data_IF_733794629863
#
_entry.id   IF_733794629863
#
_cell.length_a   1.000
_cell.length_b   1.000
_cell.length_c   1.000
_cell.angle_alpha   90.00
_cell.angle_beta   90.00
_cell.angle_gamma   90.00
#
_symmetry.space_group_name_H-M   'P 1'
#
loop_
_entity.id
_entity.type
_entity.pdbx_description
1 polymer ?
#
# COMPACT_ATOMS: atom_id res chain seq x y z
N UNK A 1 27.53 -19.50 9.32
CA UNK A 1 26.65 -19.93 10.56
C UNK A 1 25.44 -20.26 9.64
N UNK A 2 24.57 -21.81 9.67
CA UNK A 2 23.57 -21.65 8.68
C UNK A 2 22.31 -21.17 9.37
N UNK A 3 21.48 -20.43 8.43
CA UNK A 3 20.51 -19.98 9.05
C UNK A 3 19.37 -20.93 9.12
N UNK A 4 18.97 -21.38 10.10
CA UNK A 4 17.64 -22.28 10.53
C UNK A 4 16.18 -21.40 9.48
N UNK A 5 15.94 -21.84 8.83
CA UNK A 5 14.30 -21.51 8.24
C UNK A 5 13.46 -21.92 9.66
N UNK A 6 13.16 -20.99 9.74
CA UNK A 6 11.41 -21.09 10.80
C UNK A 6 9.99 -21.26 9.78
N UNK A 7 9.64 -22.27 9.89
CA UNK A 7 8.98 -23.13 8.87
C UNK A 7 7.42 -23.02 9.63
N UNK A 8 7.13 -22.86 11.41
CA UNK A 8 6.31 -22.62 11.93
C UNK A 8 6.25 -21.76 12.90
N UNK A 9 5.04 -21.18 13.63
CA UNK A 9 4.83 -19.99 14.60
C UNK A 9 5.06 -21.46 15.70
N UNK A 10 4.90 -22.55 15.78
CA UNK A 10 5.85 -23.38 16.82
C UNK A 10 7.16 -23.29 17.19
N UNK A 11 8.00 -23.33 15.75
CA UNK A 11 9.33 -23.18 15.74
C UNK A 11 9.80 -21.83 16.52
N UNK A 12 9.46 -21.10 17.08
CA UNK A 12 9.87 -19.61 17.87
C UNK A 12 9.90 -20.24 19.77
N UNK A 13 11.57 -20.38 19.77
CA UNK A 13 11.18 -20.66 21.15
C UNK A 13 11.38 -18.96 21.65
N UNK A 14 10.25 -19.19 22.41
CA UNK A 14 10.10 -17.79 23.43
C UNK A 14 10.55 -17.95 24.49
N UNK A 15 11.30 -18.56 24.67
CA UNK A 15 12.41 -18.66 26.00
C UNK A 15 13.44 -18.32 25.94
N UNK A 16 14.01 -17.05 27.05
CA UNK A 16 15.24 -16.57 26.39
C UNK A 16 16.55 -17.26 26.77
N UNK A 17 16.79 -17.35 25.78
CA UNK A 17 18.35 -18.13 25.77
C UNK A 17 18.97 -17.34 27.18
N UNK A 18 19.90 -18.76 27.82
CA UNK A 18 20.52 -18.10 28.72
C UNK A 18 21.29 -17.33 28.91
N UNK A 19 21.53 -16.11 29.13
CA UNK A 19 22.62 -14.85 28.82
C UNK A 19 21.63 -13.86 28.19
N UNK A 20 20.30 -13.77 27.77
CA UNK A 20 19.66 -12.43 26.91
C UNK A 20 18.90 -11.67 27.87
N UNK A 21 19.27 -10.28 28.62
CA UNK A 21 18.24 -9.93 29.68
C UNK A 21 16.66 -9.97 28.84
N UNK A 22 15.59 -10.51 29.68
CA UNK A 22 14.32 -10.63 29.79
C UNK A 22 13.51 -9.07 28.76
N UNK A 23 12.55 -9.13 27.79
CA UNK A 23 12.17 -7.83 27.40
C UNK A 23 11.88 -7.06 28.96
N UNK A 24 12.13 -6.02 28.90
CA UNK A 24 11.96 -5.09 29.68
C UNK A 24 11.18 -3.87 28.79
N UNK A 25 10.39 -3.16 29.44
CA UNK A 25 10.24 -1.84 28.95
C UNK A 25 10.64 -0.12 29.92
N UNK A 26 11.78 -0.66 30.57
CA UNK A 26 12.07 0.01 31.30
C UNK A 26 13.36 1.04 30.63
N UNK A 27 13.39 2.19 30.28
CA UNK A 27 14.01 3.13 29.56
C UNK A 27 15.26 2.98 30.13
N UNK A 28 16.30 3.09 29.24
CA UNK A 28 17.75 3.37 29.56
C UNK A 28 17.66 4.84 30.06
N UNK A 29 19.53 5.46 30.47
CA UNK A 29 19.47 6.27 30.73
C UNK A 29 19.15 7.28 29.20
N UNK A 30 20.07 6.83 28.15
CA UNK A 30 19.93 7.61 26.49
C UNK A 30 18.36 8.17 26.69
N UNK A 31 17.26 6.99 26.89
CA UNK A 31 15.95 7.17 26.34
C UNK A 31 15.46 7.85 26.93
N UNK A 32 15.47 8.26 28.72
CA UNK A 32 15.13 8.90 29.33
C UNK A 32 15.82 10.87 29.27
N UNK A 33 17.08 10.54 28.80
CA UNK A 33 17.60 12.00 28.50
C UNK A 33 16.81 12.36 27.13
N UNK A 34 16.20 11.61 26.02
CA UNK A 34 15.93 11.83 24.95
C UNK A 34 14.35 12.53 25.23
N UNK A 35 13.94 11.44 25.98
CA UNK A 35 12.53 11.81 26.26
C UNK A 35 12.27 13.22 27.29
N UNK A 36 13.23 13.56 28.39
CA UNK A 36 13.39 14.74 28.68
C UNK A 36 13.77 15.74 27.82
N UNK A 37 14.38 15.85 26.96
CA UNK A 37 15.16 17.01 25.98
C UNK A 37 13.60 17.41 25.55
N UNK A 38 12.81 16.14 24.52
CA UNK A 38 12.14 16.61 23.56
C UNK A 38 10.65 16.90 24.38
N UNK A 39 10.76 16.35 25.41
CA UNK A 39 9.66 16.84 26.31
C UNK A 39 9.58 18.68 26.67
N UNK A 40 11.07 18.74 26.63
CA UNK A 40 11.48 19.78 26.93
C UNK A 40 10.83 20.74 25.95
N UNK A 41 11.33 20.83 24.71
CA UNK A 41 10.74 21.55 23.10
C UNK A 41 9.30 21.01 22.98
N UNK A 42 8.64 20.17 23.44
CA UNK A 42 7.03 20.17 23.38
C UNK A 42 6.67 21.19 24.25
N UNK A 43 6.89 21.29 25.13
CA UNK A 43 6.59 22.08 26.60
C UNK A 43 6.55 23.58 26.29
N UNK A 44 7.52 23.61 25.62
CA UNK A 44 8.14 25.07 25.62
C UNK A 44 7.92 25.59 24.23
N UNK A 45 7.58 25.10 22.99
CA UNK A 45 7.46 25.43 22.04
C UNK A 45 6.34 24.76 21.25
N UNK A 46 6.34 23.59 21.02
CA UNK A 46 5.01 23.15 20.27
C UNK A 46 3.57 23.31 20.83
N UNK A 47 3.76 22.95 22.01
CA UNK A 47 2.59 23.00 22.88
C UNK A 47 1.88 24.51 23.00
N UNK A 48 2.45 25.73 23.47
CA UNK A 48 2.08 27.36 23.25
C UNK A 48 1.74 27.59 21.88
N UNK A 49 2.24 26.75 20.77
CA UNK A 49 2.18 26.84 19.14
C UNK A 49 0.43 26.45 18.83
N UNK A 50 -0.29 25.23 19.27
CA UNK A 50 -0.52 24.40 19.23
C UNK A 50 -1.78 25.25 19.08
N UNK A 51 -2.76 25.33 19.57
CA UNK A 51 -4.29 26.32 19.16
C UNK A 51 -4.08 27.40 17.80
N UNK A 52 -2.84 27.81 18.06
CA UNK A 52 -2.68 28.77 16.37
C UNK A 52 -2.57 28.33 15.24
N UNK A 53 -1.61 27.35 15.07
CA UNK A 53 -1.36 26.40 14.13
C UNK A 53 -2.57 25.33 13.40
N UNK A 54 -3.59 25.17 14.62
CA UNK A 54 -4.38 24.36 14.38
C UNK A 54 -5.67 24.90 13.65
N UNK A 55 -5.65 26.19 14.37
CA UNK A 55 -6.95 27.52 13.69
C UNK A 55 -6.28 27.64 12.43
N UNK A 56 -5.31 28.30 12.15
CA UNK A 56 -4.90 29.00 10.73
C UNK A 56 -5.33 27.19 9.57
N UNK A 57 -5.13 26.11 10.08
CA UNK A 57 -4.98 24.84 9.40
C UNK A 57 -3.73 25.42 8.23
N UNK A 58 -2.60 25.57 8.66
CA UNK A 58 -1.39 25.95 7.81
C UNK A 58 0.11 24.92 8.35
N UNK A 59 0.76 24.83 7.76
CA UNK A 59 1.79 24.32 8.52
C UNK A 59 3.05 25.21 8.94
N UNK A 60 3.25 24.70 10.49
CA UNK A 60 3.76 25.47 11.49
C UNK A 60 5.59 25.93 10.89
N UNK A 61 5.65 26.50 9.96
CA UNK A 61 7.12 26.24 9.51
C UNK A 61 8.19 26.79 10.57
N UNK A 62 7.60 27.58 11.20
CA UNK A 62 8.36 28.09 12.39
C UNK A 62 8.83 27.35 13.89
N UNK A 63 7.80 26.59 13.87
CA UNK A 63 7.86 25.59 14.78
C UNK A 63 9.17 24.34 14.25
N UNK A 64 8.69 24.01 13.00
CA UNK A 64 9.72 23.09 12.10
C UNK A 64 11.23 23.45 12.00
N UNK A 65 11.54 25.09 11.66
CA UNK A 65 12.52 25.48 12.03
C UNK A 65 13.10 25.51 13.42
N UNK A 66 12.50 26.00 14.08
CA UNK A 66 12.99 25.98 15.64
C UNK A 66 13.88 24.05 16.09
N UNK A 67 12.86 23.03 15.44
CA UNK A 67 12.83 22.18 15.70
C UNK A 67 14.29 21.59 14.86
N UNK A 68 14.44 22.13 13.95
CA UNK A 68 15.88 22.21 13.10
C UNK A 68 16.89 22.79 13.58
N UNK A 69 16.64 23.73 14.43
CA UNK A 69 17.90 24.68 15.07
C UNK A 69 18.35 23.60 16.41
N UNK A 70 17.67 23.22 16.52
CA UNK A 70 17.98 22.27 18.13
C UNK A 70 18.47 21.08 17.54
N UNK A 71 18.59 20.39 16.14
CA UNK A 71 19.04 19.10 15.79
C UNK A 71 17.73 17.82 15.94
N UNK A 72 16.73 18.20 16.38
CA UNK A 72 15.51 17.20 16.41
C UNK A 72 14.99 17.01 15.01
N UNK A 73 14.43 17.86 13.96
CA UNK A 73 14.36 17.35 12.51
C UNK A 73 15.43 17.75 11.64
N UNK A 74 16.29 16.74 11.23
CA UNK A 74 17.46 16.40 10.60
C UNK A 74 17.43 14.96 10.07
N UNK A 75 18.49 14.33 9.79
CA UNK A 75 18.96 13.82 8.91
C UNK A 75 19.81 12.32 10.18
N UNK A 76 20.32 13.04 11.33
CA UNK A 76 21.28 12.81 11.92
C UNK A 76 19.92 12.38 13.16
N UNK A 77 19.21 13.36 13.71
CA UNK A 77 18.59 12.87 14.60
C UNK A 77 17.79 11.55 15.19
N UNK A 78 17.42 11.35 13.35
CA UNK A 78 16.34 10.23 12.56
C UNK A 78 17.23 9.07 12.78
N UNK A 79 18.30 9.14 12.31
CA UNK A 79 19.34 8.11 12.22
C UNK A 79 19.88 7.36 13.29
N UNK A 80 19.93 8.29 14.53
CA UNK A 80 20.01 7.76 15.65
C UNK A 80 19.40 6.99 16.37
N UNK A 81 17.57 7.94 15.99
CA UNK A 81 16.66 7.17 16.67
C UNK A 81 16.18 5.93 16.10
N UNK A 82 16.62 5.67 14.77
CA UNK A 82 16.79 4.37 14.09
C UNK A 82 17.90 3.28 14.50
N UNK A 83 18.85 3.96 15.31
CA UNK A 83 19.98 2.92 15.66
C UNK A 83 19.76 2.72 17.05
N UNK A 84 18.61 2.57 17.73
CA UNK A 84 18.36 2.26 19.11
C UNK A 84 17.87 0.57 18.47
N UNK A 85 18.31 -0.17 19.00
CA UNK A 85 18.20 -1.81 19.11
C UNK A 85 17.24 -2.17 20.02
N UNK A 86 16.56 -0.99 20.71
CA UNK A 86 15.32 -1.88 21.56
C UNK A 86 14.36 -1.08 20.63
N UNK A 87 14.22 -0.39 19.34
CA UNK A 87 13.24 0.53 18.90
C UNK A 87 12.62 1.19 19.65
N UNK A 88 12.75 1.60 21.09
CA UNK A 88 11.65 2.56 21.75
C UNK A 88 12.14 3.87 21.84
N UNK A 89 13.15 4.45 21.04
CA UNK A 89 13.43 5.80 21.14
C UNK A 89 12.40 6.71 20.28
N UNK A 90 12.31 5.78 18.93
CA UNK A 90 11.25 6.77 17.87
C UNK A 90 9.69 7.03 18.45
N UNK A 91 9.38 5.65 18.85
CA UNK A 91 8.02 5.94 19.74
C UNK A 91 8.05 7.03 20.76
N UNK A 92 8.95 6.93 22.08
CA UNK A 92 9.45 8.02 22.75
C UNK A 92 9.25 9.53 22.14
N UNK A 93 10.31 9.81 21.22
CA UNK A 93 9.95 10.97 20.54
C UNK A 93 8.51 11.53 20.09
N UNK A 94 7.98 10.51 19.32
CA UNK A 94 6.68 10.97 19.09
C UNK A 94 5.49 11.18 20.09
N UNK A 95 5.77 10.33 20.97
CA UNK A 95 4.89 10.55 22.37
C UNK A 95 4.98 11.94 23.37
N UNK A 96 6.19 12.53 23.11
CA UNK A 96 6.31 13.49 23.49
C UNK A 96 6.08 13.98 22.88
N UNK A 97 6.00 14.66 21.11
CA UNK A 97 6.17 15.83 20.43
C UNK A 97 4.26 15.79 20.36
N UNK A 98 3.84 14.62 20.34
CA UNK A 98 2.33 14.42 20.52
C UNK A 98 1.81 14.76 21.47
N UNK A 99 1.64 15.03 23.03
CA UNK A 99 1.82 15.48 23.72
C UNK A 99 1.89 17.02 23.70
N UNK A 100 2.72 17.58 23.00
CA UNK A 100 2.39 18.77 22.92
C UNK A 100 1.28 19.09 21.73
N UNK A 101 1.41 18.82 20.51
CA UNK A 101 0.38 18.82 19.75
C UNK A 101 0.48 18.08 18.66
N UNK A 102 -0.18 17.23 18.22
CA UNK A 102 -0.30 15.80 17.65
C UNK A 102 -0.20 16.52 15.55
N UNK A 103 -0.89 17.63 16.19
CA UNK A 103 -0.77 18.58 14.00
C UNK A 103 0.40 18.72 13.69
N UNK A 104 1.02 19.40 14.76
CA UNK A 104 2.50 19.89 14.72
C UNK A 104 3.45 18.64 15.13
N UNK A 105 3.60 17.93 16.31
CA UNK A 105 4.17 16.47 16.04
C UNK A 105 3.94 15.94 14.38
N UNK A 106 3.14 15.51 13.77
CA UNK A 106 2.97 14.96 12.77
C UNK A 106 3.86 15.78 11.89
N UNK A 107 3.92 17.16 11.34
CA UNK A 107 4.39 17.91 10.84
C UNK A 107 6.11 17.96 11.13
N UNK A 108 6.65 17.87 12.10
CA UNK A 108 7.80 17.70 12.42
C UNK A 108 8.63 15.51 12.01
N UNK A 109 7.37 15.36 12.12
CA UNK A 109 7.68 13.24 12.07
C UNK A 109 7.34 13.19 10.95
N UNK A 110 6.33 13.95 10.07
CA UNK A 110 5.69 13.23 8.16
C UNK A 110 7.06 12.54 7.19
N UNK A 111 8.09 13.77 7.67
CA UNK A 111 9.35 13.77 6.79
C UNK A 111 9.94 12.38 6.77
N UNK A 112 10.08 11.71 8.39
CA UNK A 112 10.60 10.35 8.30
C UNK A 112 10.12 9.13 7.76
N UNK A 113 8.68 9.22 7.12
CA UNK A 113 8.01 8.00 6.07
C UNK A 113 8.71 8.09 4.63
N UNK A 114 8.77 9.00 4.17
CA UNK A 114 9.32 9.14 3.33
C UNK A 114 11.04 8.71 3.13
N UNK A 115 12.31 8.93 4.36
CA UNK A 115 13.25 8.98 4.57
C UNK A 115 12.87 7.60 4.65
N UNK A 116 12.50 6.77 5.58
CA UNK A 116 12.33 5.82 6.04
C UNK A 116 11.88 4.27 4.44
N UNK A 117 11.40 5.09 3.76
CA UNK A 117 11.10 4.45 2.38
C UNK A 117 12.22 4.62 1.21
N UNK A 118 13.07 5.50 1.36
CA UNK A 118 14.49 5.71 0.62
C UNK A 118 15.24 4.72 2.01
N UNK A 119 15.50 4.42 2.47
CA UNK A 119 16.16 3.02 3.10
C UNK A 119 15.93 1.75 3.58
N UNK A 120 14.56 1.75 2.94
CA UNK A 120 14.12 0.30 2.93
C UNK A 120 14.90 -0.29 1.22
N UNK A 121 14.85 0.57 0.52
CA UNK A 121 14.87 0.31 -0.64
C UNK A 121 15.93 0.53 -1.19
N UNK A 122 16.81 2.05 -1.21
CA UNK A 122 17.29 2.86 -1.93
C UNK A 122 19.14 2.19 -1.75
N UNK A 123 20.10 2.53 -2.56
CA UNK A 123 21.78 2.10 -2.54
C UNK A 123 21.90 3.47 -1.40
N UNK A 124 23.24 3.08 -1.11
CA UNK A 124 23.82 3.86 -0.77
C UNK A 124 23.90 5.77 -0.95
N UNK A 125 24.52 5.74 -2.81
CA UNK A 125 24.34 6.59 -3.39
C UNK A 125 23.15 7.63 -3.49
N UNK A 126 22.12 7.00 -3.25
CA UNK A 126 20.72 7.28 -3.54
C UNK A 126 20.03 8.04 -2.57
N UNK A 127 20.32 7.03 -0.96
CA UNK A 127 20.52 7.88 0.51
C UNK A 127 21.23 8.72 0.50
N UNK A 128 22.67 8.77 0.55
CA UNK A 128 23.60 10.31 0.30
C UNK A 128 22.51 11.30 -0.66
N UNK A 129 22.57 11.21 -1.70
CA UNK A 129 21.65 12.08 -2.67
C UNK A 129 20.32 12.57 -2.09
N UNK A 130 19.04 11.74 -1.54
CA UNK A 130 17.63 11.82 -1.75
C UNK A 130 17.69 12.46 -0.02
N UNK A 131 18.12 12.10 0.90
CA UNK A 131 17.94 12.28 2.28
C UNK A 131 18.13 13.79 2.57
N UNK A 132 19.68 14.33 2.22
CA UNK A 132 19.40 15.77 2.41
C UNK A 132 18.50 16.64 2.07
N UNK A 133 17.60 16.63 1.26
CA UNK A 133 16.87 17.20 0.28
C UNK A 133 15.27 16.74 0.69
N UNK A 134 15.29 15.75 1.95
CA UNK A 134 13.91 15.70 2.23
C UNK A 134 13.72 16.51 3.45
N UNK A 135 14.88 17.09 3.89
CA UNK A 135 15.00 17.90 5.24
C UNK A 135 15.33 19.72 4.99
N UNK A 136 15.84 19.96 3.59
CA UNK A 136 16.56 21.35 3.51
C UNK A 136 17.78 21.63 4.32
N UNK A 137 17.94 22.95 4.48
CA UNK A 137 18.64 23.21 5.87
C UNK A 137 18.15 24.27 6.64
N UNK A 138 18.64 24.72 7.69
CA UNK A 138 18.34 25.58 9.42
C UNK A 138 17.33 26.60 8.56
N UNK A 139 17.97 27.50 7.40
CA UNK A 139 17.48 28.68 6.94
C UNK A 139 16.42 28.67 6.11
N UNK A 140 16.13 27.41 5.65
CA UNK A 140 15.22 26.83 4.41
C UNK A 140 15.02 25.10 4.73
N UNK A 141 13.89 24.96 5.83
CA UNK A 141 13.26 23.88 5.98
C UNK A 141 12.51 23.22 4.90
N UNK A 142 12.88 21.84 4.33
CA UNK A 142 12.30 21.04 3.92
C UNK A 142 11.42 19.83 4.83
N UNK A 143 10.68 19.42 3.31
CA UNK A 143 9.42 18.17 4.10
C UNK A 143 9.53 17.67 2.81
N UNK A 144 9.01 16.31 3.13
CA UNK A 144 9.04 15.47 2.02
C UNK A 144 8.15 13.96 2.16
N UNK A 145 7.47 14.07 1.43
CA UNK A 145 6.20 12.52 1.16
C UNK A 145 6.33 11.63 0.65
N UNK A 146 5.75 10.41 1.46
CA UNK A 146 5.53 9.05 1.15
C UNK A 146 4.22 8.61 0.76
N UNK A 147 4.28 8.41 -0.13
CA UNK A 147 2.86 8.12 -1.16
C UNK A 147 2.40 6.93 -1.53
N UNK A 148 2.02 6.18 -0.65
CA UNK A 148 1.29 5.05 -1.02
C UNK A 148 -0.17 4.45 -1.38
N UNK A 149 -0.96 5.05 -0.75
CA UNK A 149 -2.18 5.04 -0.60
C UNK A 149 -3.22 5.66 -1.96
N UNK A 150 -3.85 5.40 -2.64
CA UNK A 150 -4.45 5.51 -3.69
C UNK A 150 -6.37 5.85 -3.40
N UNK A 151 -7.42 6.41 -4.16
CA UNK A 151 -8.64 6.54 -3.20
C UNK A 151 -9.30 5.25 -3.09
N UNK A 152 -8.55 4.52 -4.13
CA UNK A 152 -9.23 2.54 -4.30
C UNK A 152 -8.36 1.38 -3.28
N UNK A 153 -7.62 2.01 -2.93
CA UNK A 153 -6.12 1.56 -2.41
C UNK A 153 -6.04 1.99 -0.90
N UNK A 154 -6.27 1.83 0.06
CA UNK A 154 -6.01 1.97 1.16
C UNK A 154 -5.06 0.90 2.15
N UNK A 155 -6.00 0.25 2.83
CA UNK A 155 -5.72 -0.97 3.24
C UNK A 155 -5.19 -2.26 2.59
N UNK A 156 -5.63 -2.23 1.54
CA UNK A 156 -5.17 -2.85 0.38
C UNK A 156 -4.32 -2.61 -0.67
N UNK A 157 -3.01 -2.38 -0.34
CA UNK A 157 -2.22 -1.54 -1.29
C UNK A 157 -1.32 -2.53 -2.00
N UNK A 158 -2.08 -3.92 -2.42
CA UNK A 158 -1.45 -4.54 -3.56
C UNK A 158 -2.26 -4.26 -4.44
N UNK A 159 -3.06 -3.37 -4.43
CA UNK A 159 -4.31 -3.22 -5.71
C UNK A 159 -3.73 -1.74 -6.03
N UNK A 160 -2.69 -1.08 -6.09
CA UNK A 160 -2.65 -0.12 -6.44
C UNK A 160 -2.63 0.64 -8.29
N UNK A 161 -3.23 1.47 -8.34
CA UNK A 161 -3.55 1.84 -10.04
C UNK A 161 -1.92 2.46 -10.90
N UNK A 162 -1.66 3.21 -9.83
CA UNK A 162 -0.46 4.05 -10.03
C UNK A 162 0.33 3.12 -10.57
N UNK A 163 0.85 3.48 -11.77
CA UNK A 163 1.82 2.84 -12.66
C UNK A 163 2.75 3.26 -13.31
N UNK A 164 4.33 2.80 -13.02
CA UNK A 164 5.19 3.29 -13.76
C UNK A 164 5.85 2.29 -14.78
N UNK A 165 5.85 2.93 -16.10
CA UNK A 165 6.34 2.10 -17.36
C UNK A 165 7.74 2.80 -17.66
N UNK A 166 8.39 1.74 -17.39
CA UNK A 166 9.83 1.86 -18.55
C UNK A 166 10.41 2.43 -19.45
N UNK A 167 10.90 3.64 -19.95
CA UNK A 167 11.63 4.26 -21.16
C UNK A 167 12.69 3.78 -21.74
N UNK A 168 13.37 2.33 -22.31
CA UNK A 168 14.41 2.14 -22.32
C UNK A 168 15.48 2.85 -23.49
N UNK A 169 14.38 3.79 -24.03
CA UNK A 169 15.40 4.54 -25.00
C UNK A 169 15.89 5.69 -24.83
N UNK A 170 14.92 6.48 -23.71
CA UNK A 170 15.28 7.54 -22.87
C UNK A 170 15.90 7.36 -21.58
N UNK A 171 16.20 5.98 -20.89
CA UNK A 171 16.70 5.21 -19.68
C UNK A 171 16.01 6.41 -18.76
N UNK A 172 14.40 6.35 -18.97
CA UNK A 172 13.15 6.86 -17.99
C UNK A 172 11.95 6.52 -17.13
N UNK A 173 11.37 6.71 -16.87
CA UNK A 173 10.40 6.10 -16.43
C UNK A 173 9.06 7.10 -16.11
N UNK A 174 8.04 6.17 -16.77
CA UNK A 174 6.85 7.15 -17.04
C UNK A 174 5.65 7.16 -16.16
N UNK A 175 5.25 7.83 -15.21
CA UNK A 175 4.43 7.57 -14.41
C UNK A 175 3.48 8.60 -14.68
N UNK A 176 1.69 7.60 -14.22
CA UNK A 176 0.67 7.67 -14.41
C UNK A 176 -0.09 7.24 -13.30
N UNK A 177 -0.92 8.29 -12.63
CA UNK A 177 -2.06 7.76 -11.48
C UNK A 177 -1.86 9.28 -10.26
N UNK A 178 -3.06 8.52 -9.37
CA UNK A 178 -2.82 9.48 -7.99
C UNK A 178 -2.96 8.91 -7.22
N UNK A 179 -2.30 9.35 -6.30
CA UNK A 179 -1.91 9.35 -4.94
C UNK A 179 -3.09 9.76 -3.98
N UNK A 180 -3.28 9.56 -2.28
CA UNK A 180 -4.23 10.20 -2.19
C UNK A 180 -4.23 10.67 -0.29
N UNK A 181 -4.29 11.18 0.17
CA UNK A 181 -4.06 11.56 2.02
C UNK A 181 -2.53 11.42 2.23
N UNK A 182 -1.47 11.39 1.34
CA UNK A 182 -0.11 11.79 1.67
C UNK A 182 0.06 12.73 2.53
N UNK A 183 0.39 12.66 3.71
CA UNK A 183 1.38 13.88 4.69
C UNK A 183 2.49 14.62 3.80
N UNK A 184 2.51 15.79 3.70
CA UNK A 184 3.49 16.39 3.20
C UNK A 184 2.90 16.79 1.85
N UNK A 185 1.80 15.91 1.05
CA UNK A 185 1.77 15.47 -0.24
C UNK A 185 1.48 16.80 -1.00
N UNK A 186 1.05 18.10 -0.82
CA UNK A 186 0.45 19.55 -1.77
C UNK A 186 1.80 20.40 -1.43
N UNK A 187 3.50 19.87 -0.38
CA UNK A 187 4.16 20.98 -0.19
C UNK A 187 5.68 20.19 0.18
N UNK A 188 5.72 19.13 -0.45
CA UNK A 188 6.84 18.20 -0.31
C UNK A 188 7.70 19.28 -1.26
N UNK A 189 9.29 18.97 -0.83
CA UNK A 189 10.33 18.61 -1.95
C UNK A 189 10.75 17.62 -2.42
N UNK A 190 10.68 16.61 -1.63
CA UNK A 190 10.85 15.46 -2.40
C UNK A 190 9.47 14.52 -2.14
N UNK A 191 9.02 13.80 -3.14
CA UNK A 191 8.07 12.64 -2.82
C UNK A 191 8.78 11.24 -3.42
N UNK A 192 8.66 10.30 -2.28
CA UNK A 192 8.83 8.47 -2.48
C UNK A 192 7.51 8.73 -2.86
N UNK A 193 7.78 7.79 -3.93
CA UNK A 193 5.89 7.26 -4.55
C UNK A 193 6.04 5.89 -4.78
N UNK A 194 5.12 4.76 -4.02
CA UNK A 194 4.91 3.65 -4.37
C UNK A 194 4.23 3.10 -5.57
N UNK A 195 4.60 2.63 -6.44
CA UNK A 195 3.75 2.13 -8.09
C UNK A 195 3.89 0.82 -8.35
N UNK A 196 2.85 0.62 -9.02
CA UNK A 196 2.78 -0.93 -9.65
C UNK A 196 3.51 -0.54 -10.87
N UNK A 197 4.91 -1.62 -11.66
CA UNK A 197 5.50 -1.94 -12.65
C UNK A 197 5.20 -3.00 -13.19
N UNK A 198 4.31 -3.83 -12.27
CA UNK A 198 3.45 -5.54 -13.04
C UNK A 198 2.41 -5.60 -12.42
N UNK A 199 1.21 -5.16 -12.91
CA UNK A 199 -0.16 -5.19 -12.00
C UNK A 199 -0.35 -6.67 -11.75
N UNK A 200 0.02 -7.81 -12.63
CA UNK A 200 -0.22 -9.21 -12.37
C UNK A 200 0.15 -9.72 -11.25
N UNK A 201 1.64 -8.96 -10.64
CA UNK A 201 2.30 -9.59 -9.56
C UNK A 201 1.81 -9.40 -8.39
N UNK A 202 0.84 -8.10 -8.34
CA UNK A 202 0.12 -7.09 -7.08
C UNK A 202 1.51 -6.88 -6.48
N UNK A 203 1.29 -6.65 -4.78
CA UNK A 203 2.35 -5.92 -4.12
C UNK A 203 3.72 -6.41 -4.77
N UNK A 204 3.98 -7.63 -5.11
CA UNK A 204 5.41 -8.38 -5.90
C UNK A 204 5.79 -7.20 -7.08
N UNK A 205 5.10 -7.05 -7.59
CA UNK A 205 4.58 -6.37 -8.91
C UNK A 205 5.25 -4.58 -8.87
N UNK A 206 5.26 -3.81 -7.46
CA UNK A 206 5.47 -2.56 -6.87
C UNK A 206 6.86 -2.00 -6.90
N UNK A 207 7.21 -1.11 -7.50
CA UNK A 207 8.39 -0.57 -7.14
C UNK A 207 8.71 0.65 -6.14
N UNK A 208 9.35 1.54 -5.74
CA UNK A 208 9.76 2.51 -4.91
C UNK A 208 10.38 3.89 -5.86
N UNK A 209 9.41 4.61 -6.01
CA UNK A 209 10.39 5.76 -6.94
C UNK A 209 10.75 6.87 -5.92
N UNK A 210 11.87 7.92 -6.20
CA UNK A 210 11.96 9.29 -5.52
C UNK A 210 11.67 10.18 -7.03
N UNK A 211 10.30 11.36 -6.78
CA UNK A 211 10.54 11.96 -7.49
C UNK A 211 10.82 13.37 -7.13
N UNK A 212 11.79 13.89 -8.18
CA UNK A 212 12.56 14.80 -7.72
C UNK A 212 11.66 16.41 -7.33
N UNK A 213 12.22 17.16 -6.92
CA UNK A 213 11.55 18.73 -7.05
C UNK A 213 11.25 19.03 -8.36
N UNK A 214 10.53 19.99 -8.52
CA UNK A 214 9.66 20.65 -9.79
C UNK A 214 9.76 19.49 -11.01
N UNK A 215 9.22 18.31 -10.78
CA UNK A 215 9.13 17.61 -11.69
C UNK A 215 8.04 17.69 -12.78
N UNK A 216 7.99 17.76 -13.91
CA UNK A 216 6.83 17.88 -14.62
C UNK A 216 5.91 16.99 -14.67
N UNK A 217 4.95 16.94 -14.59
CA UNK A 217 3.34 15.91 -14.95
C UNK A 217 3.42 15.40 -13.01
N UNK A 218 4.37 15.70 -12.27
CA UNK A 218 3.97 15.82 -10.80
C UNK A 218 2.93 17.05 -10.16
N UNK A 219 1.63 16.66 -10.09
CA UNK A 219 1.02 18.06 -9.07
C UNK A 219 0.72 17.88 -8.21
N UNK A 220 0.81 18.57 -7.10
CA UNK A 220 0.78 18.68 -5.63
C UNK A 220 -0.38 19.43 -5.72
N UNK A 221 -1.55 18.55 -5.20
CA UNK A 221 -2.39 18.79 -4.39
C UNK A 221 -3.16 20.04 -3.46
N UNK A 222 -4.16 20.34 -3.63
CA UNK A 222 -4.92 21.15 -2.84
C UNK A 222 -4.47 20.71 -1.05
N UNK A 223 -4.62 21.35 -0.17
CA UNK A 223 -4.71 21.01 1.19
C UNK A 223 -5.87 20.46 1.69
N UNK A 224 -6.31 19.06 2.10
CA UNK A 224 -7.32 18.83 2.63
C UNK A 224 -7.99 19.41 3.83
N UNK A 225 -8.87 19.38 4.24
CA UNK A 225 -9.95 20.12 5.81
C UNK A 225 -10.19 18.80 5.96
N UNK A 226 -9.27 18.90 7.64
CA UNK A 226 -9.28 17.61 8.47
C UNK A 226 -9.96 18.27 9.80
N UNK A 227 -10.86 17.58 10.36
CA UNK A 227 -11.58 17.56 11.88
C UNK A 227 -10.39 17.48 12.98
N UNK A 228 -9.01 17.10 12.34
CA UNK A 228 -8.09 17.55 13.84
C UNK A 228 -6.54 17.41 13.24
N UNK A 229 -5.78 16.92 13.63
CA UNK A 229 -4.35 17.55 13.19
C UNK A 229 -4.15 18.56 11.91
N UNK A 230 -5.11 19.79 11.82
CA UNK A 230 -4.81 20.64 11.32
C UNK A 230 -3.83 21.36 10.85
N UNK A 231 -2.61 21.54 11.60
CA UNK A 231 -1.49 22.21 11.44
C UNK A 231 -0.72 21.09 10.34
N UNK A 232 -1.06 19.45 10.60
CA UNK A 232 -0.18 19.22 9.08
C UNK A 232 -0.95 18.77 7.96
N UNK A 233 -0.10 19.10 6.95
CA UNK A 233 -0.38 19.24 5.99
C UNK A 233 -1.01 17.81 5.18
N UNK A 234 -2.08 17.72 4.81
CA UNK A 234 -2.29 16.28 4.12
C UNK A 234 -3.07 16.62 2.61
N UNK A 235 -2.63 16.21 1.47
CA UNK A 235 -2.89 16.49 0.12
C UNK A 235 -2.95 15.16 -0.68
N UNK A 236 -3.62 15.15 -1.61
CA UNK A 236 -3.27 14.22 -2.86
C UNK A 236 -2.62 14.57 -3.63
N UNK A 237 -1.87 14.29 -4.52
CA UNK A 237 -0.82 13.48 -5.53
C UNK A 237 -1.07 13.66 -7.09
N UNK A 238 -1.03 14.39 -8.11
CA UNK A 238 -1.24 13.52 -9.22
C UNK A 238 -0.11 13.21 -10.14
N UNK A 239 -0.19 12.19 -11.10
CA UNK A 239 1.04 11.93 -11.69
C UNK A 239 0.29 11.80 -13.13
N UNK A 240 0.62 12.75 -14.31
CA UNK A 240 0.16 12.70 -15.80
C UNK A 240 1.52 13.00 -17.11
N UNK A 241 2.01 11.97 -17.68
CA UNK A 241 3.08 11.59 -17.97
C UNK A 241 4.25 12.29 -17.66
N UNK A 242 4.42 11.86 -15.97
CA UNK A 242 5.54 12.63 -15.34
C UNK A 242 6.97 11.49 -15.10
N UNK A 243 7.93 12.16 -15.89
CA UNK A 243 9.14 11.70 -16.25
C UNK A 243 9.94 11.81 -15.55
N UNK A 244 10.71 10.58 -15.20
CA UNK A 244 12.08 10.97 -14.29
C UNK A 244 13.01 10.08 -14.48
N UNK A 245 14.25 10.21 -14.31
CA UNK A 245 15.70 9.63 -14.99
C UNK A 245 15.47 8.29 -14.27
N UNK A 246 16.22 7.13 -14.74
CA UNK A 246 15.97 5.64 -13.96
C UNK A 246 16.81 5.33 -12.90
N UNK A 247 17.72 6.29 -12.77
CA UNK A 247 18.79 6.52 -11.02
C UNK A 247 17.23 6.68 -10.10
N UNK A 248 16.45 7.33 -10.13
CA UNK A 248 15.15 7.84 -9.25
C UNK A 248 14.19 6.32 -9.23
N UNK A 249 14.56 5.42 -9.53
CA UNK A 249 14.22 3.86 -9.06
C UNK A 249 15.11 3.56 -7.94
N UNK A 250 14.58 3.57 -6.85
CA UNK A 250 15.15 2.98 -5.27
C UNK A 250 15.71 1.64 -5.99
N UNK A 251 16.42 1.38 -5.22
CA UNK A 251 17.59 0.38 -5.38
C UNK A 251 17.97 -0.46 -6.67
N UNK A 252 17.32 0.32 -7.70
CA UNK A 252 17.54 0.26 -9.11
C UNK A 252 17.34 -0.93 -10.18
N UNK A 253 17.35 -0.57 -11.33
CA UNK A 253 16.67 -1.20 -12.42
C UNK A 253 17.20 -3.09 -12.01
N UNK A 254 18.14 -3.20 -11.86
CA UNK A 254 18.61 -4.56 -11.72
C UNK A 254 18.38 -5.61 -10.79
N UNK A 255 18.20 -4.93 -9.94
CA UNK A 255 17.43 -5.43 -8.58
C UNK A 255 15.68 -5.72 -8.68
N UNK A 256 15.76 -4.82 -9.34
CA UNK A 256 13.69 -4.62 -9.60
C UNK A 256 13.83 -5.57 -10.52
N UNK A 257 14.01 -5.96 -11.68
CA UNK A 257 14.08 -6.96 -12.86
C UNK A 257 14.29 -8.49 -11.93
N UNK A 258 15.15 -8.67 -11.23
CA UNK A 258 15.54 -10.35 -10.73
C UNK A 258 14.37 -10.41 -9.83
N UNK A 259 14.29 -9.32 -8.89
CA UNK A 259 12.50 -9.35 -8.10
C UNK A 259 11.85 -9.84 -8.79
N UNK A 260 11.32 -9.01 -10.04
CA UNK A 260 10.32 -9.42 -10.81
C UNK A 260 10.43 -10.68 -11.32
N UNK A 261 11.30 -11.55 -12.12
CA UNK A 261 11.70 -12.69 -12.67
C UNK A 261 11.26 -13.82 -11.24
N UNK A 262 11.85 -13.81 -10.15
CA UNK A 262 11.35 -14.53 -9.41
C UNK A 262 10.22 -14.66 -9.07
N UNK A 263 9.55 -13.29 -9.55
CA UNK A 263 7.82 -13.41 -8.31
C UNK A 263 6.84 -14.11 -9.69
N UNK A 264 7.48 -13.63 -10.78
CA UNK A 264 6.97 -14.41 -11.90
C UNK A 264 6.95 -15.97 -12.11
N UNK A 265 8.04 -16.24 -11.82
CA UNK A 265 8.31 -17.82 -11.71
C UNK A 265 7.46 -18.45 -10.35
N UNK A 266 7.82 -17.62 -9.06
CA UNK A 266 6.34 -18.40 -7.96
C UNK A 266 5.08 -18.27 -8.82
N UNK A 267 4.50 -17.17 -8.94
CA UNK A 267 3.42 -17.01 -9.96
C UNK A 267 2.66 -18.31 -10.48
N UNK A 268 3.89 -18.57 -11.79
CA UNK A 268 3.58 -19.75 -12.84
C UNK A 268 3.35 -21.19 -11.84
N UNK A 269 4.76 -21.30 -10.59
CA UNK A 269 4.16 -22.46 -10.09
C UNK A 269 2.85 -22.68 -9.73
N UNK A 270 2.71 -22.05 -8.98
CA UNK A 270 0.88 -21.60 -7.95
C UNK A 270 0.30 -21.83 -8.99
N UNK A 271 -0.02 -21.46 -10.00
CA UNK A 271 -0.77 -21.55 -10.91
C UNK A 271 -0.84 -23.22 -11.64
N UNK A 272 0.48 -23.65 -12.21
CA UNK A 272 0.50 -25.07 -12.23
C UNK A 272 -0.27 -26.04 -10.85
N UNK A 273 0.69 -25.86 -10.23
CA UNK A 273 0.02 -26.70 -9.25
C UNK A 273 -1.57 -26.55 -8.79
N UNK A 274 -2.29 -25.82 -8.74
CA UNK A 274 -3.49 -25.47 -8.78
C UNK A 274 -4.83 -26.06 -9.90
N UNK A 275 -4.08 -26.20 -11.32
CA UNK A 275 -4.74 -26.70 -12.02
C UNK A 275 -4.25 -27.60 -12.37
N UNK A 276 -2.88 -28.53 -11.52
CA UNK A 276 -3.40 -29.84 -11.28
C UNK A 276 -4.06 -30.55 -10.32
N UNK A 277 -4.29 -30.12 -9.41
CA UNK A 277 -5.35 -30.36 -8.38
C UNK A 277 -6.77 -29.83 -8.86
N UNK A 278 -7.04 -29.42 -9.52
CA UNK A 278 -8.33 -29.02 -9.90
C UNK A 278 -8.16 -29.89 -11.26
N UNK A 279 -7.42 -30.38 -12.46
CA UNK A 279 -7.27 -31.75 -12.58
C UNK A 279 -7.38 -33.13 -12.20
N UNK A 280 -6.64 -33.02 -10.72
CA UNK A 280 -7.11 -34.34 -10.06
C UNK A 280 -8.19 -34.68 -9.53
N UNK A 281 -9.06 -33.49 -8.96
CA UNK A 281 -10.59 -33.78 -8.40
C UNK A 281 -11.36 -33.70 -9.14
N UNK A 282 -11.27 -33.58 -10.70
CA UNK A 282 -12.32 -33.61 -11.85
C UNK A 282 -12.89 -34.93 -11.75
N UNK A 283 -13.98 -35.53 -11.16
CA UNK A 283 -15.00 -36.79 -11.21
C UNK A 283 -14.73 -37.52 -13.07
N UNK A 284 -14.02 -39.07 -12.71
CA UNK A 284 -13.34 -39.22 -14.13
C UNK A 284 -12.23 -38.79 -14.74
N UNK A 285 -11.47 -38.85 -14.05
CA UNK A 285 -9.57 -38.33 -14.82
C UNK A 285 -8.66 -39.79 -14.24
N UNK A 286 -9.52 -40.30 -13.58
CA UNK A 286 -8.45 -41.67 -13.20
C UNK A 286 -8.71 -42.07 -14.62
N UNK A 287 -7.10 -42.24 -15.27
CA UNK A 287 -6.71 -43.52 -16.03
C UNK A 287 -7.57 -44.89 -16.02
N UNK A 288 -7.73 -45.38 -14.95
CA UNK A 288 -8.24 -46.51 -14.63
C UNK A 288 -10.28 -46.68 -15.59
N UNK A 289 -10.83 -45.45 -15.55
CA UNK A 289 -11.98 -45.21 -15.66
C UNK A 289 -12.02 -45.03 -17.71
N UNK A 290 -10.99 -44.81 -17.89
CA UNK A 290 -10.62 -44.69 -19.81
C UNK A 290 -10.28 -46.03 -19.84
N UNK A 291 -9.81 -46.69 -19.19
CA UNK A 291 -9.56 -48.10 -19.73
C UNK A 291 -11.16 -49.26 -19.25
N UNK A 292 -11.39 -48.92 -18.17
CA UNK A 292 -12.82 -49.15 -17.83
C UNK A 292 -13.59 -49.82 -19.31
N UNK A 293 -13.73 -48.21 -19.73
CA UNK A 293 -14.82 -47.69 -20.99
C UNK A 293 -14.13 -48.42 -22.64
N UNK A 294 -12.96 -48.25 -22.20
CA UNK A 294 -11.93 -48.96 -23.81
C UNK A 294 -12.15 -50.76 -23.53
N UNK A 295 -12.10 -51.38 -22.48
CA UNK A 295 -12.84 -52.83 -22.74
C UNK A 295 -13.90 -52.85 -22.50
N UNK A 296 -14.77 -52.25 -22.19
CA UNK A 296 -16.41 -52.61 -22.18
C UNK A 296 -16.67 -52.15 -23.90
N UNK A 297 -16.29 -51.16 -24.22
CA UNK A 297 -16.83 -50.63 -25.91
C UNK A 297 -16.28 -51.84 -26.53
N UNK A 298 -14.94 -52.86 -26.30
CA UNK A 298 -14.75 -54.09 -27.33
C UNK A 298 -15.43 -55.44 -27.33
N UNK A 299 -15.75 -55.34 -26.40
CA UNK A 299 -17.03 -56.29 -26.02
C UNK A 299 -18.44 -56.31 -26.46
N UNK A 300 -18.54 -55.58 -26.72
CA UNK A 300 -19.99 -55.23 -27.74
C UNK A 300 -19.78 -55.44 -29.37
N UNK A 301 -20.09 -56.95 -29.27
CA UNK A 301 -20.25 -57.50 -30.13
C UNK A 301 -21.91 -57.01 -31.50
N UNK A 302 -21.50 -56.90 -32.46
CA UNK A 302 -22.21 -56.58 -33.68
C UNK A 302 -23.64 -57.25 -33.71
N UNK A 303 -24.74 -57.19 -32.86
CA UNK A 303 -25.82 -57.97 -33.29
C UNK A 303 -26.72 -57.59 -35.04
N UNK A 304 -26.37 -58.49 -35.25
CA UNK A 304 -27.07 -58.49 -36.71
C UNK A 304 -28.58 -58.46 -36.72
N UNK A 305 -29.31 -57.93 -37.01
CA UNK A 305 -30.73 -57.89 -37.78
C UNK A 305 -31.30 -56.75 -38.48
N UNK A 306 -31.22 -57.48 -39.58
CA UNK A 306 -32.49 -57.02 -40.63
C UNK A 306 -33.99 -56.30 -40.08
N UNK A 307 -34.49 -55.37 -40.91
CA UNK A 307 -35.63 -55.23 -40.75
C UNK A 307 -36.39 -53.83 -41.36
N UNK A 308 -36.80 -53.79 -42.75
CA UNK A 308 -36.90 -52.93 -43.85
C UNK A 308 -38.27 -52.49 -43.22
N UNK A 309 -38.53 -51.28 -42.51
CA UNK A 309 -39.60 -50.49 -42.69
C UNK A 309 -40.27 -49.04 -43.44
N UNK A 310 -40.89 -48.73 -44.44
CA UNK A 310 -40.90 -48.19 -44.93
C UNK A 310 -42.07 -46.85 -44.10
N UNK A 311 -42.46 -45.80 -44.00
CA UNK A 311 -43.24 -45.31 -43.48
C UNK A 311 -43.47 -43.37 -43.27
N UNK A 312 -44.10 -42.62 -44.21
CA UNK A 312 -44.11 -41.53 -43.99
C UNK A 312 -45.17 -40.55 -43.00
N UNK A 313 -44.21 -39.49 -42.68
CA UNK A 313 -45.22 -38.47 -42.54
C UNK A 313 -44.99 -37.13 -40.85
N UNK A 314 -44.87 -35.96 -41.26
CA UNK A 314 -45.01 -35.06 -40.36
C UNK A 314 -44.10 -34.37 -39.61
N UNK A 315 -44.31 -33.40 -39.80
CA UNK A 315 -43.45 -32.43 -38.98
C UNK A 315 -44.32 -32.36 -37.14
N UNK A 316 -43.90 -32.15 -36.52
CA UNK A 316 -44.13 -31.12 -35.04
C UNK A 316 -43.49 -30.99 -34.14
N UNK A 317 -42.79 -29.28 -34.34
CA UNK A 317 -42.10 -28.86 -33.04
C UNK A 317 -42.37 -28.71 -31.99
N UNK A 318 -41.72 -29.77 -30.82
CA UNK A 318 -42.40 -29.78 -29.32
C UNK A 318 -40.56 -28.96 -29.29
N UNK A 319 -41.17 -27.83 -28.09
CA UNK A 319 -40.19 -27.11 -27.09
C UNK A 319 -40.12 -28.21 -26.09
N UNK A 320 -38.70 -28.37 -25.44
CA UNK A 320 -38.54 -28.97 -24.36
C UNK A 320 -38.20 -27.79 -23.30
N UNK A 321 -39.03 -27.45 -22.26
CA UNK A 321 -38.72 -27.15 -20.95
C UNK A 321 -38.02 -27.61 -20.22
N UNK A 322 -36.83 -27.50 -19.69
CA UNK A 322 -35.73 -27.66 -18.42
C UNK A 322 -36.89 -26.99 -17.19
N UNK A 323 -37.11 -27.91 -16.40
CA UNK A 323 -37.76 -27.86 -15.37
C UNK A 323 -36.63 -27.37 -14.07
N UNK A 324 -37.39 -26.24 -13.15
CA UNK A 324 -36.08 -26.36 -11.80
C UNK A 324 -36.58 -27.12 -11.10
N UNK A 325 -35.19 -27.58 -10.04
CA UNK A 325 -34.98 -27.66 -8.81
C UNK A 325 -34.14 -27.16 -8.55
N UNK A 326 -34.29 -26.25 -6.98
CA UNK A 326 -34.71 -26.00 -6.25
C UNK A 326 -33.65 -26.69 -5.35
N UNK A 327 -33.02 -26.15 -4.20
CA UNK A 327 -32.72 -26.01 -3.00
C UNK A 327 -31.49 -25.94 -2.26
N UNK A 328 -30.84 -25.03 -1.60
CA UNK A 328 -30.56 -24.77 -0.42
C UNK A 328 -30.06 -23.77 0.12
N UNK A 329 -30.61 -22.65 0.82
CA UNK A 329 -30.42 -22.61 2.13
C UNK A 329 -29.29 -20.60 1.81
N UNK A 330 -29.73 -19.45 2.10
CA UNK A 330 -29.65 -18.49 2.54
C UNK A 330 -30.10 -18.12 3.95
N UNK A 331 -28.78 -17.74 4.98
CA UNK A 331 -29.35 -17.48 6.32
C UNK A 331 -29.42 -16.11 6.28
N UNK A 332 -29.86 -15.32 7.20
CA UNK A 332 -30.58 -14.08 6.82
C UNK A 332 -29.79 -13.13 7.63
N UNK A 333 -29.62 -11.70 7.07
CA UNK A 333 -29.76 -10.40 7.06
C UNK A 333 -29.91 -9.68 5.84
N UNK A 334 -31.32 -9.35 5.83
CA UNK A 334 -31.65 -8.12 4.90
C UNK A 334 -32.77 -7.31 5.68
N UNK A 335 -32.06 -5.98 6.24
CA UNK A 335 -33.18 -5.40 6.78
C UNK A 335 -33.91 -4.53 5.58
N UNK A 336 -35.07 -4.97 5.69
CA UNK A 336 -36.45 -3.83 5.07
C UNK A 336 -36.52 -2.42 4.40
N UNK A 337 -36.79 -2.71 3.13
CA UNK A 337 -37.52 -1.63 2.79
C UNK A 337 -38.97 -1.39 3.90
N UNK A 338 -39.41 -0.06 3.72
CA UNK A 338 -40.72 0.67 3.75
C UNK A 338 -40.86 2.48 4.67
N UNK A 339 -40.58 3.23 3.32
CA UNK A 339 -40.97 4.11 4.08
C UNK A 339 -41.29 4.79 2.34
N UNK A 340 -42.70 6.05 2.49
CA UNK A 340 -42.94 6.46 1.27
C UNK A 340 -42.34 7.87 1.05
N UNK A 341 -42.15 8.68 -0.14
CA UNK A 341 -42.11 10.09 -0.05
C UNK A 341 -43.30 10.81 0.01
N UNK A 342 -43.71 11.73 0.83
CA UNK A 342 -44.48 12.76 -0.34
C UNK A 342 -44.19 13.74 -0.73
N UNK A 343 -44.55 13.85 -2.11
CA UNK A 343 -44.58 15.36 -3.23
C UNK A 343 -44.93 16.73 -2.50
N UNK A 344 -45.02 17.42 -2.90
CA UNK A 344 -45.47 19.10 -2.64
C UNK A 344 -44.43 20.00 -2.25
N UNK A 345 -44.07 20.85 -2.95
CA UNK A 345 -44.27 22.02 -3.72
C UNK A 345 -43.31 22.68 -3.97
N UNK A 346 -43.53 23.49 -5.47
CA UNK A 346 -42.43 24.68 -5.49
C UNK A 346 -43.00 26.26 -5.13
N UNK A 347 -42.46 27.37 -4.95
CA UNK A 347 -41.78 28.59 -4.95
C UNK A 347 -40.77 29.14 -5.10
N UNK A 348 -39.99 30.01 -6.43
CA UNK A 348 -39.01 30.41 -6.18
C UNK A 348 -38.95 32.24 -5.46
N UNK A 349 -37.67 32.67 -5.46
CA UNK A 349 -37.46 33.87 -4.78
C UNK A 349 -37.58 35.19 -5.38
N UNK A 350 -37.57 35.86 -4.46
CA UNK A 350 -37.26 37.40 -4.56
C UNK A 350 -35.79 38.43 -4.60
N UNK A 351 -35.75 38.53 -5.61
CA UNK A 351 -34.18 39.67 -5.04
C UNK A 351 -34.37 40.91 -4.19
N UNK A 352 -33.38 41.35 -3.48
CA UNK A 352 -32.08 42.12 -3.25
C UNK A 352 -33.54 43.28 -2.59
N UNK A 353 -32.19 44.00 -1.76
CA UNK A 353 -31.33 44.94 -2.31
C UNK A 353 -29.79 44.34 -1.53
#
# INVERSE_FOLDING_TARGET
MATEEITSVDDVNLEPQSGETPFSLELNQDQKDIREWVHGFAEGVVRPAASEWDEREETPWPVIQEATKIGLYGFEALAQFFADPTGLTLPIVNEELFWGDAGIGMSIMGTSLAVAGIFASGTPEQMGEWIPQCFGSEDDPKVAAFCVSEPDAGSDVSSLRTFAKYDEAKDEWVINGQKAWATNGGIANVHVVVCSVDRELGARGQAAFVIPPDTPGCEQGAKVKKHGLRASHTADVHFDDCRIPGSCLLGGKEKLDERLARAREGTRAKKQAAMQTFEASRPGSSSACLRARARDARRASPCRRGGSFRGSGSRRRRRLRCARRAGRACGPWCPSRDRACPAGSRTPPGRAP
#
